data_IF_788153538763
#
_entry.id   IF_788153538763
#
_cell.length_a   1.000
_cell.length_b   1.000
_cell.length_c   1.000
_cell.angle_alpha   90.00
_cell.angle_beta   90.00
_cell.angle_gamma   90.00
#
_symmetry.space_group_name_H-M   'P 1'
#
loop_
_entity.id
_entity.type
_entity.pdbx_description
1 polymer ?
#
# COMPACT_ATOMS: atom_id res chain seq x y z
N UNK A 1 -4.57 0.47 11.65
CA UNK A 1 -3.77 -0.35 10.60
C UNK A 1 -4.12 0.23 9.40
N UNK A 2 -5.24 0.39 9.19
CA UNK A 2 -5.73 1.08 7.59
C UNK A 2 -5.38 1.85 7.21
N UNK A 3 -4.60 2.60 6.45
CA UNK A 3 -4.41 3.90 5.72
C UNK A 3 -3.28 4.38 6.26
N UNK A 4 -2.34 3.14 6.92
CA UNK A 4 -0.93 3.31 7.50
C UNK A 4 0.34 2.18 6.54
N UNK A 5 1.66 3.04 6.46
CA UNK A 5 2.43 2.05 5.91
C UNK A 5 3.11 1.44 7.65
N UNK A 6 3.15 -0.14 6.83
CA UNK A 6 4.35 -0.62 7.68
C UNK A 6 6.15 -0.33 7.65
N UNK A 7 6.29 0.22 8.87
CA UNK A 7 7.78 0.43 8.50
C UNK A 7 8.40 -0.73 9.82
N UNK A 8 9.89 -0.97 8.78
CA UNK A 8 10.75 -2.18 9.67
C UNK A 8 11.76 -1.05 10.33
N UNK A 9 12.23 -2.25 11.19
CA UNK A 9 13.35 -1.85 11.58
C UNK A 9 14.57 -1.03 11.14
N UNK A 10 14.99 -2.12 9.79
CA UNK A 10 16.09 -1.25 8.89
C UNK A 10 15.39 -0.36 8.26
N UNK A 11 13.80 0.04 8.34
CA UNK A 11 13.60 1.80 7.87
C UNK A 11 13.27 1.40 6.70
N UNK A 12 13.30 0.06 5.81
CA UNK A 12 12.02 0.02 4.80
C UNK A 12 10.56 0.34 4.79
N UNK A 13 9.89 1.29 4.06
CA UNK A 13 8.26 0.76 4.28
C UNK A 13 7.67 0.18 3.32
N UNK A 14 6.38 -0.83 4.06
CA UNK A 14 5.86 -1.51 2.77
C UNK A 14 3.91 -0.32 2.79
N UNK A 15 4.07 -0.92 1.56
CA UNK A 15 2.62 0.27 1.01
C UNK A 15 1.72 -0.33 2.17
N UNK A 16 0.61 1.40 1.61
CA UNK A 16 -0.90 1.22 2.34
C UNK A 16 -1.49 0.35 2.34
N UNK A 17 -1.18 -0.31 3.76
CA UNK A 17 -2.24 -0.76 4.52
C UNK A 17 -3.78 -0.66 4.22
N UNK A 18 -4.56 -1.63 3.68
CA UNK A 18 -5.83 -1.47 2.87
C UNK A 18 -6.44 -2.68 3.60
N UNK A 19 -7.68 -2.35 3.48
CA UNK A 19 -8.93 -3.69 3.68
C UNK A 19 -8.68 -4.53 2.27
N UNK A 20 -9.08 -5.94 2.51
CA UNK A 20 -8.68 -7.01 0.93
C UNK A 20 -9.55 -6.26 -0.16
N UNK A 21 -9.53 -6.38 -1.24
CA UNK A 21 -10.71 -6.58 -1.99
C UNK A 21 -10.76 -7.50 -3.20
N UNK A 22 -11.66 -8.80 -3.26
CA UNK A 22 -11.66 -9.95 -3.59
C UNK A 22 -11.81 -9.54 -5.08
N UNK A 23 -11.71 -10.56 -6.06
CA UNK A 23 -10.88 -11.68 -5.76
C UNK A 23 -9.17 -11.73 -5.23
N UNK A 24 -9.27 -12.68 -4.33
CA UNK A 24 -7.83 -12.90 -4.09
C UNK A 24 -6.45 -13.77 -5.31
N UNK A 25 -5.41 -13.72 -5.49
CA UNK A 25 -4.69 -14.43 -6.59
C UNK A 25 -5.18 -15.96 -6.04
N UNK A 26 -4.35 -16.86 -6.81
CA UNK A 26 -5.46 -18.38 -6.45
C UNK A 26 -3.99 -19.13 -5.49
N UNK A 27 -2.61 -18.56 -5.70
CA UNK A 27 -1.80 -18.32 -4.65
C UNK A 27 -1.94 -18.43 -3.14
N UNK A 28 -2.91 -17.34 -2.79
CA UNK A 28 -3.40 -16.88 -1.49
C UNK A 28 -4.85 -17.36 -1.02
N UNK A 29 -4.92 -18.09 -2.58
CA UNK A 29 -6.69 -18.38 -1.54
C UNK A 29 -7.02 -19.84 -0.33
N UNK A 30 -5.80 -20.24 0.05
CA UNK A 30 -5.86 -20.63 1.22
C UNK A 30 -5.01 -20.08 2.54
N UNK A 31 -4.31 -18.55 2.37
CA UNK A 31 -3.80 -18.16 2.99
C UNK A 31 -5.18 -17.35 3.96
N UNK A 32 -4.05 -17.01 5.47
CA UNK A 32 -5.05 -16.02 6.15
C UNK A 32 -4.88 -14.80 5.81
N UNK A 33 -5.25 -13.88 4.69
CA UNK A 33 -4.48 -12.37 3.76
C UNK A 33 -5.26 -11.76 4.95
N UNK A 34 -4.88 -10.75 5.75
CA UNK A 34 -5.09 -9.70 6.65
C UNK A 34 -5.87 -8.73 5.94
N UNK A 35 -4.63 -7.95 4.72
CA UNK A 35 -4.64 -6.37 4.05
C UNK A 35 -3.88 -6.61 3.06
N UNK A 36 -4.23 -5.42 2.27
CA UNK A 36 -3.47 -5.46 0.92
C UNK A 36 -3.41 -4.15 1.07
N UNK A 37 -2.61 -3.83 -0.35
CA UNK A 37 -1.54 -2.60 -0.61
C UNK A 37 -2.00 -1.62 -1.95
N UNK A 38 -2.78 -2.18 -2.44
CA UNK A 38 -3.56 -1.33 -3.54
C UNK A 38 -2.78 -1.46 -5.08
N UNK A 39 -1.45 -2.26 -4.50
CA UNK A 39 -0.64 -2.67 -5.60
C UNK A 39 -0.76 -3.80 -6.23
N UNK A 40 -1.58 -4.70 -5.59
CA UNK A 40 -1.41 -6.31 -5.60
C UNK A 40 -0.86 -6.71 -5.02
N UNK A 41 -0.23 -6.31 -3.53
CA UNK A 41 0.57 -7.00 -2.78
C UNK A 41 -0.47 -6.82 -1.24
N UNK A 42 0.20 -8.76 -0.77
CA UNK A 42 -0.83 -8.52 0.51
C UNK A 42 -0.05 -8.92 1.51
N UNK A 43 -0.68 -8.66 2.70
CA UNK A 43 -0.64 -9.20 4.07
C UNK A 43 -0.75 -10.07 4.22
N UNK A 44 -0.14 -11.51 4.84
CA UNK A 44 -0.53 -12.54 5.02
C UNK A 44 -0.32 -12.50 6.74
N UNK A 45 -0.55 -13.61 7.14
CA UNK A 45 -0.65 -14.14 8.97
C UNK A 45 -0.44 -15.78 8.54
N UNK A 46 0.41 -15.81 8.92
CA UNK A 46 1.19 -17.80 9.03
C UNK A 46 1.70 -17.75 10.16
N UNK A 47 1.16 -18.82 10.91
CA UNK A 47 2.36 -19.39 11.96
C UNK A 47 2.42 -18.27 13.10
N UNK A 48 1.43 -17.46 13.19
CA UNK A 48 1.37 -16.17 14.57
C UNK A 48 1.82 -14.87 13.52
N UNK A 49 2.99 -15.10 12.54
CA UNK A 49 4.10 -14.32 11.94
C UNK A 49 3.08 -13.32 10.90
N UNK A 50 3.26 -12.05 10.56
CA UNK A 50 2.89 -11.13 9.42
C UNK A 50 4.14 -11.51 8.52
N UNK A 51 3.09 -11.69 7.14
CA UNK A 51 4.30 -11.95 6.21
C UNK A 51 3.72 -10.68 4.89
N UNK A 52 4.61 -10.70 3.89
CA UNK A 52 4.39 -9.78 3.00
C UNK A 52 4.37 -10.50 1.38
N UNK A 53 3.40 -10.63 1.06
CA UNK A 53 3.64 -11.31 -0.22
C UNK A 53 3.49 -10.68 -1.31
N UNK A 54 4.44 -10.57 -2.63
CA UNK A 54 5.22 -9.79 -3.17
C UNK A 54 4.37 -10.45 -4.41
N UNK A 55 3.56 -9.73 -5.51
CA UNK A 55 2.96 -10.12 -6.64
C UNK A 55 3.88 -10.39 -8.11
N UNK A 56 4.79 -9.49 -7.63
CA UNK A 56 5.52 -8.88 -9.08
C UNK A 56 6.77 -10.91 -8.98
N UNK A 57 6.80 -11.41 -7.93
CA UNK A 57 7.68 -12.11 -7.45
C UNK A 57 7.66 -13.71 -6.59
N UNK A 58 6.23 -13.73 -6.02
CA UNK A 58 5.77 -14.37 -5.38
C UNK A 58 6.33 -14.85 -4.17
N UNK A 59 7.20 -13.98 -3.75
CA UNK A 59 7.85 -14.17 -2.73
C UNK A 59 7.37 -13.60 -1.40
N UNK A 60 7.40 -14.50 -0.36
CA UNK A 60 7.16 -14.37 1.44
C UNK A 60 8.20 -13.53 2.05
N UNK A 61 8.31 -12.44 2.81
CA UNK A 61 8.47 -11.22 3.13
C UNK A 61 8.36 -11.80 4.48
N UNK A 62 8.98 -11.57 5.70
CA UNK A 62 8.65 -12.08 7.18
C UNK A 62 8.27 -10.10 7.46
N UNK A 63 7.84 -9.18 7.87
CA UNK A 63 7.54 -8.50 8.18
C UNK A 63 7.89 -7.92 9.50
N UNK A 64 6.87 -9.23 10.58
CA UNK A 64 7.01 -9.23 12.16
C UNK A 64 6.65 -10.77 12.63
N UNK A 65 7.06 -11.12 13.88
CA UNK A 65 7.03 -11.65 14.68
C UNK A 65 5.36 -12.43 15.18
N UNK A 66 4.52 -11.07 15.53
CA UNK A 66 3.70 -11.01 16.37
C UNK A 66 2.35 -10.16 15.00
N UNK A 67 1.19 -9.90 15.35
CA UNK A 67 -0.14 -9.45 14.96
C UNK A 67 0.62 -7.53 15.86
N UNK A 68 0.91 -8.12 17.09
CA UNK A 68 1.30 -7.27 18.17
C UNK A 68 2.43 -6.16 17.04
N UNK A 69 3.58 -6.35 17.15
CA UNK A 69 5.10 -6.47 16.39
C UNK A 69 4.23 -5.57 15.43
N UNK A 70 3.23 -5.79 14.37
CA UNK A 70 3.00 -5.70 13.15
C UNK A 70 2.17 -4.11 13.68
N UNK A 71 1.24 -4.51 14.34
CA UNK A 71 0.55 -2.88 14.57
C UNK A 71 1.53 -2.13 15.24
N UNK A 72 2.32 -1.95 16.13
CA UNK A 72 3.68 -1.23 16.22
C UNK A 72 4.05 -0.53 15.22
N UNK A 73 4.88 -1.66 14.35
CA UNK A 73 5.33 -0.89 13.13
C UNK A 73 4.37 -0.37 12.33
N UNK A 74 3.00 0.09 12.27
CA UNK A 74 2.18 0.77 11.47
C UNK A 74 2.40 2.77 12.18
N UNK A 75 2.88 2.92 10.87
CA UNK A 75 3.44 4.40 10.89
C UNK A 75 2.00 5.29 9.96
N UNK A 76 2.02 6.48 9.77
CA UNK A 76 1.32 7.27 9.32
C UNK A 76 2.40 7.58 7.96
N UNK A 77 1.42 7.24 6.58
CA UNK A 77 2.35 7.85 5.27
C UNK A 77 3.14 8.75 5.75
N UNK A 78 4.34 9.26 5.47
CA UNK A 78 5.13 10.24 5.33
C UNK A 78 3.93 11.15 4.35
N UNK A 79 3.79 12.67 4.73
CA UNK A 79 3.20 13.71 4.20
C UNK A 79 4.88 14.46 3.50
N UNK A 80 4.22 14.21 1.86
CA UNK A 80 4.72 14.87 0.79
C UNK A 80 4.35 16.25 0.46
N UNK A 81 5.21 17.31 1.69
CA UNK A 81 4.93 18.80 1.26
C UNK A 81 5.46 19.25 -0.15
N UNK A 82 4.52 19.07 -1.32
CA UNK A 82 4.36 19.39 -3.13
C UNK A 82 5.36 20.76 -2.67
N UNK A 83 6.19 21.26 -2.90
CA UNK A 83 6.50 22.80 -3.11
C UNK A 83 5.93 23.54 -4.61
N UNK A 84 5.17 24.58 -4.01
CA UNK A 84 4.95 25.38 -5.91
C UNK A 84 5.65 25.11 -7.06
N UNK A 85 5.04 24.37 -7.96
CA UNK A 85 6.19 24.20 -8.90
C UNK A 85 6.73 23.40 -9.22
N UNK A 86 6.63 22.16 -7.82
CA UNK A 86 7.68 20.97 -8.26
C UNK A 86 6.88 20.16 -9.23
N UNK A 87 5.57 19.85 -9.19
CA UNK A 87 4.56 19.26 -9.73
C UNK A 87 4.42 19.85 -11.34
N UNK A 88 5.42 19.05 -12.25
CA UNK A 88 6.04 19.39 -13.89
C UNK A 88 4.26 18.99 -14.32
N UNK A 89 3.64 17.97 -14.53
CA UNK A 89 2.64 17.75 -15.01
C UNK A 89 1.35 16.86 -14.14
N UNK A 90 0.41 17.16 -14.24
CA UNK A 90 -0.51 15.73 -13.65
C UNK A 90 -1.35 14.97 -15.01
N UNK A 91 -1.71 14.29 -14.30
CA UNK A 91 -2.61 13.58 -15.62
C UNK A 91 -4.12 13.59 -15.07
N UNK A 92 -5.25 14.19 -16.05
CA UNK A 92 -6.15 14.61 -15.74
C UNK A 92 -6.90 13.48 -15.97
N UNK A 93 -7.81 13.33 -15.42
CA UNK A 93 -9.30 12.56 -15.67
C UNK A 93 -9.51 13.26 -17.39
N UNK A 94 -10.02 12.72 -18.91
CA UNK A 94 -10.51 13.16 -19.44
C UNK A 94 -12.53 13.65 -19.32
N UNK A 95 -12.70 13.17 -19.09
CA UNK A 95 -14.46 13.30 -18.61
C UNK A 95 -14.43 14.41 -17.59
N UNK A 96 -13.11 14.48 -16.50
CA UNK A 96 -13.27 15.28 -15.22
C UNK A 96 -12.85 16.96 -16.07
N UNK A 97 -11.18 16.38 -17.09
CA UNK A 97 -11.12 18.16 -17.43
C UNK A 97 -12.38 18.65 -17.98
N UNK A 98 -13.39 17.68 -19.38
CA UNK A 98 -13.82 18.47 -19.57
C UNK A 98 -15.36 19.04 -18.95
N UNK A 99 -15.48 18.61 -18.09
CA UNK A 99 -16.53 19.31 -17.04
C UNK A 99 -16.20 20.09 -16.23
N UNK A 100 -14.87 20.32 -15.84
CA UNK A 100 -14.48 21.47 -15.14
C UNK A 100 -13.37 22.82 -15.97
N UNK A 101 -13.37 22.29 -17.14
CA UNK A 101 -12.41 23.06 -17.60
C UNK A 101 -10.93 23.34 -17.35
N UNK A 102 -9.51 22.66 -17.91
CA UNK A 102 -8.16 23.02 -17.06
C UNK A 102 -7.58 24.49 -18.22
N UNK A 103 -7.77 25.50 -17.26
CA UNK A 103 -7.53 26.73 -17.34
C UNK A 103 -6.41 26.27 -17.90
N UNK A 104 -5.82 27.13 -19.25
CA UNK A 104 -4.52 27.04 -19.78
C UNK A 104 -3.54 27.66 -18.75
N UNK A 105 -2.12 26.81 -18.97
CA UNK A 105 -0.79 27.31 -17.87
C UNK A 105 -0.76 28.81 -18.06
N UNK A 106 -0.65 29.42 -17.06
CA UNK A 106 0.09 30.98 -16.67
C UNK A 106 1.52 30.84 -16.92
#
# INVERSE_FOLDING_TARGET
MFGKVFRTSDGSEYGVIRKISAPLPEELSESDVIAEDECGNYFVRENRRIHFWDHETSEFTILANSVNEFIAGCAAPSEVELEPGQVKSVWVDPEFAKKFGIAPKP
#
